data_IF_583462914423
#
_entry.id   IF_583462914423
#
_cell.length_a   1.000
_cell.length_b   1.000
_cell.length_c   1.000
_cell.angle_alpha   90.00
_cell.angle_beta   90.00
_cell.angle_gamma   90.00
#
_symmetry.space_group_name_H-M   'P 1'
#
loop_
_entity.id
_entity.type
_entity.pdbx_description
1 polymer ?
#
# COMPACT_ATOMS: atom_id res chain seq x y z
N UNK A 1 -26.91 -9.11 64.23
CA UNK A 1 -25.37 -9.59 64.01
C UNK A 1 -25.81 -9.72 62.35
N UNK A 2 -25.08 -8.83 61.94
CA UNK A 2 -25.11 -9.21 60.48
C UNK A 2 -25.18 -9.93 59.05
N UNK A 3 -25.91 -10.06 58.23
CA UNK A 3 -26.28 -11.12 57.24
C UNK A 3 -24.91 -10.88 56.40
N UNK A 4 -23.99 -11.35 55.68
CA UNK A 4 -23.24 -10.94 54.49
C UNK A 4 -22.59 -12.42 53.83
N UNK A 5 -22.66 -12.13 52.72
CA UNK A 5 -22.10 -13.33 52.12
C UNK A 5 -22.27 -13.42 50.33
N UNK A 6 -22.55 -12.02 49.65
CA UNK A 6 -22.17 -12.14 48.17
C UNK A 6 -20.95 -12.85 47.68
N UNK A 7 -21.14 -13.83 46.77
CA UNK A 7 -19.75 -14.55 45.95
C UNK A 7 -19.65 -13.59 45.41
N UNK A 8 -18.26 -12.77 44.92
CA UNK A 8 -17.88 -11.47 44.07
C UNK A 8 -17.70 -12.31 42.88
N UNK A 9 -17.90 -11.68 41.81
CA UNK A 9 -18.45 -11.36 40.70
C UNK A 9 -16.42 -11.68 40.48
N UNK A 10 -15.85 -12.91 40.08
CA UNK A 10 -14.58 -13.24 39.50
C UNK A 10 -14.62 -12.15 38.24
N UNK A 11 -13.82 -10.93 38.02
CA UNK A 11 -13.25 -10.15 36.98
C UNK A 11 -12.31 -11.33 36.42
N UNK A 12 -12.92 -12.03 35.00
CA UNK A 12 -11.72 -12.14 34.34
C UNK A 12 -10.83 -10.76 33.70
N UNK A 13 -9.75 -10.81 34.72
CA UNK A 13 -8.53 -9.79 34.55
C UNK A 13 -7.81 -10.82 33.30
N UNK A 14 -8.09 -10.70 31.98
CA UNK A 14 -7.25 -11.18 31.02
C UNK A 14 -6.02 -10.13 31.34
N UNK A 15 -4.55 -10.84 31.74
CA UNK A 15 -3.65 -10.47 31.74
C UNK A 15 -2.91 -10.85 30.31
N UNK A 16 -3.35 -9.41 29.58
CA UNK A 16 -2.21 -8.93 28.24
C UNK A 16 -0.81 -8.89 28.65
N UNK A 17 -0.32 -9.94 29.00
CA UNK A 17 1.36 -10.00 28.80
C UNK A 17 1.82 -9.31 27.16
N UNK A 18 2.50 -8.34 27.42
CA UNK A 18 2.84 -7.59 25.74
C UNK A 18 4.08 -8.95 25.24
N UNK A 19 3.11 -9.32 23.86
CA UNK A 19 4.07 -10.17 23.16
C UNK A 19 4.64 -9.27 22.18
N UNK A 20 5.87 -9.37 21.79
CA UNK A 20 6.46 -8.69 20.20
C UNK A 20 5.48 -9.20 19.06
N UNK A 21 4.96 -8.27 18.56
CA UNK A 21 4.34 -8.53 17.25
C UNK A 21 2.81 -9.53 17.27
N UNK A 22 1.76 -8.56 17.96
CA UNK A 22 0.51 -9.42 18.06
C UNK A 22 -0.25 -9.25 16.72
N UNK A 23 -1.17 -9.88 15.82
CA UNK A 23 -2.55 -9.83 15.02
C UNK A 23 -2.90 -8.61 14.98
N UNK A 24 -3.36 -8.20 13.93
CA UNK A 24 -3.94 -7.09 13.37
C UNK A 24 -5.33 -6.93 14.08
N UNK A 25 -5.70 -6.16 15.57
CA UNK A 25 -7.04 -6.03 15.14
C UNK A 25 -8.07 -5.52 14.08
N UNK A 26 -9.17 -6.04 14.02
CA UNK A 26 -10.82 -5.83 13.06
C UNK A 26 -10.52 -4.11 12.55
N UNK A 27 -10.22 -3.59 13.48
CA UNK A 27 -10.54 -1.94 13.47
C UNK A 27 -8.96 -1.51 12.35
N UNK A 28 -8.10 -1.74 12.86
CA UNK A 28 -6.74 -1.61 12.34
C UNK A 28 -6.77 -2.26 10.88
N UNK A 29 -7.29 -3.47 10.63
CA UNK A 29 -7.17 -4.22 9.07
C UNK A 29 -7.87 -3.36 8.17
N UNK A 30 -9.29 -3.00 9.16
CA UNK A 30 -10.24 -2.23 8.21
C UNK A 30 -9.35 -0.49 7.83
N UNK A 31 -8.95 -0.46 8.31
CA UNK A 31 -7.99 1.29 8.19
C UNK A 31 -6.90 0.73 7.14
N UNK A 32 -6.30 -0.02 6.99
CA UNK A 32 -5.06 -0.79 6.37
C UNK A 32 -5.82 -1.39 5.13
N UNK A 33 -6.66 -1.94 5.27
CA UNK A 33 -7.76 -2.09 3.89
C UNK A 33 -7.81 -1.06 3.16
N UNK A 34 -8.60 -0.11 4.08
CA UNK A 34 -9.02 1.25 3.08
C UNK A 34 -7.95 2.08 2.75
N UNK A 35 -6.85 2.36 3.34
CA UNK A 35 -5.97 2.98 2.94
C UNK A 35 -5.29 2.30 1.64
N UNK A 36 -5.00 1.19 1.07
CA UNK A 36 -4.27 0.13 0.31
C UNK A 36 -5.36 0.71 -1.09
N UNK A 37 -6.89 0.18 -0.52
CA UNK A 37 -7.89 0.41 -1.52
C UNK A 37 -7.74 1.91 -2.27
N UNK A 38 -7.36 3.03 -1.38
CA UNK A 38 -7.20 4.28 -1.79
C UNK A 38 -6.00 4.79 -2.44
N UNK A 39 -4.96 4.12 -2.02
CA UNK A 39 -3.77 3.75 -2.90
C UNK A 39 -3.70 3.32 -3.86
N UNK A 40 -4.40 2.34 -4.21
CA UNK A 40 -5.08 1.80 -5.80
C UNK A 40 -5.27 2.74 -6.37
N UNK A 41 -6.65 2.85 -5.75
CA UNK A 41 -7.50 3.74 -6.93
C UNK A 41 -6.36 4.82 -6.94
N UNK A 42 -6.08 5.68 -6.48
CA UNK A 42 -5.28 6.99 -6.86
C UNK A 42 -3.98 6.50 -7.60
N UNK A 43 -3.69 5.11 -7.94
CA UNK A 43 -2.31 4.80 -8.74
C UNK A 43 -3.09 4.16 -10.25
N UNK A 44 -4.38 3.78 -10.12
CA UNK A 44 -5.15 3.73 -11.44
C UNK A 44 -5.84 5.49 -11.91
N UNK A 45 -5.63 6.54 -11.01
CA UNK A 45 -6.10 8.14 -11.66
C UNK A 45 -4.77 8.28 -12.16
N UNK A 46 -3.47 8.62 -11.62
CA UNK A 46 -1.89 9.10 -12.10
C UNK A 46 -1.69 8.39 -13.29
N UNK A 47 -1.59 6.51 -13.28
CA UNK A 47 -1.04 6.47 -14.62
C UNK A 47 -1.75 6.13 -15.62
N UNK A 48 -2.92 5.79 -15.40
CA UNK A 48 -4.25 6.41 -16.52
C UNK A 48 -3.83 7.55 -17.42
N UNK A 49 -3.67 8.62 -16.20
CA UNK A 49 -3.67 10.17 -16.62
C UNK A 49 -2.14 10.18 -17.55
N UNK A 50 -0.92 9.49 -17.02
CA UNK A 50 0.51 9.29 -17.72
C UNK A 50 0.76 8.65 -19.09
N UNK A 51 -0.56 7.51 -19.17
CA UNK A 51 -0.55 6.99 -20.26
C UNK A 51 -0.97 7.40 -21.18
N UNK A 52 -1.45 8.32 -21.21
CA UNK A 52 -2.46 9.41 -22.47
C UNK A 52 -1.50 10.32 -22.60
N UNK A 53 -0.49 10.92 -22.05
CA UNK A 53 0.34 11.87 -22.32
C UNK A 53 2.11 11.33 -22.38
N UNK A 54 2.01 10.08 -22.15
CA UNK A 54 3.34 9.53 -22.95
C UNK A 54 4.17 8.96 -23.97
N UNK A 55 5.17 9.76 -24.76
CA UNK A 55 5.81 9.94 -26.00
C UNK A 55 6.19 8.24 -26.02
N UNK A 56 6.68 7.56 -25.45
CA UNK A 56 6.54 6.01 -25.45
C UNK A 56 5.98 5.56 -26.02
N UNK A 57 5.44 4.78 -26.36
CA UNK A 57 4.62 3.19 -26.68
C UNK A 57 4.69 2.29 -26.10
N UNK A 58 5.64 2.16 -25.25
CA UNK A 58 6.26 0.98 -25.12
C UNK A 58 5.89 1.22 -23.52
N UNK A 59 6.17 2.26 -22.87
CA UNK A 59 5.81 2.71 -21.60
C UNK A 59 4.16 2.77 -21.65
N UNK A 60 3.70 4.17 -22.51
CA UNK A 60 2.31 3.90 -22.32
C UNK A 60 1.55 2.74 -22.54
N UNK A 61 1.44 1.66 -22.95
CA UNK A 61 1.02 0.34 -22.91
C UNK A 61 1.08 -0.48 -21.15
N UNK A 62 2.55 0.00 -20.67
CA UNK A 62 3.01 -0.62 -19.87
C UNK A 62 1.76 0.15 -18.68
N UNK A 63 2.34 1.68 -18.60
CA UNK A 63 1.46 2.43 -17.75
C UNK A 63 -0.31 2.43 -17.90
N UNK A 64 -0.76 1.99 -18.82
CA UNK A 64 -2.52 1.54 -19.28
C UNK A 64 -2.48 0.26 -18.45
N UNK A 65 -1.68 -0.59 -18.68
CA UNK A 65 -1.96 -2.34 -18.50
C UNK A 65 -1.96 -1.77 -16.33
N UNK A 66 -0.86 -1.56 -16.41
CA UNK A 66 -0.73 -1.29 -14.48
C UNK A 66 -1.76 -0.32 -14.12
N UNK A 67 -2.16 0.77 -14.79
CA UNK A 67 -3.57 1.61 -14.31
C UNK A 67 -5.07 0.64 -13.89
N UNK A 68 -5.03 -0.48 -15.05
CA UNK A 68 -6.40 -1.07 -15.12
C UNK A 68 -6.15 -2.13 -14.12
N UNK A 69 -4.59 -2.73 -13.40
CA UNK A 69 -4.48 -3.65 -12.49
C UNK A 69 -4.51 -3.24 -11.46
N UNK A 70 -4.63 -1.60 -10.72
CA UNK A 70 -4.45 -0.80 -9.60
C UNK A 70 -5.85 -0.64 -9.52
N UNK A 71 -6.89 -0.33 -10.57
CA UNK A 71 -8.44 -0.59 -10.47
C UNK A 71 -8.94 -1.69 -9.83
N UNK A 72 -8.53 -2.74 -9.93
CA UNK A 72 -8.96 -3.82 -9.95
C UNK A 72 -8.49 -4.16 -8.64
N UNK A 73 -7.20 -3.87 -8.27
CA UNK A 73 -6.80 -3.95 -7.01
C UNK A 73 -7.12 -3.24 -6.14
N UNK A 74 -7.69 -1.71 -5.98
CA UNK A 74 -8.22 -1.47 -5.23
C UNK A 74 -9.82 -1.58 -4.89
N UNK A 75 -10.32 -2.20 -5.63
CA UNK A 75 -11.85 -3.03 -5.70
C UNK A 75 -11.84 -3.95 -4.83
N UNK A 76 -10.51 -5.36 -5.65
CA UNK A 76 -10.68 -6.20 -4.34
C UNK A 76 -10.12 -6.24 -2.84
N UNK A 77 -9.41 -4.88 -2.56
CA UNK A 77 -9.10 -4.28 -1.45
C UNK A 77 -10.06 -4.25 -0.86
N UNK A 78 -10.85 -3.14 -1.28
CA UNK A 78 -12.14 -2.84 -0.49
C UNK A 78 -13.06 -3.55 -0.48
N UNK A 79 -13.42 -4.51 -0.85
CA UNK A 79 -14.96 -5.36 -0.54
C UNK A 79 -14.22 -6.61 0.61
N UNK A 80 -12.87 -6.61 1.09
CA UNK A 80 -12.46 -7.20 2.20
C UNK A 80 -12.09 -5.90 3.08
N UNK A 81 -12.73 -4.96 3.53
CA UNK A 81 -12.71 -3.99 4.75
C UNK A 81 -14.01 -4.38 5.32
N UNK A 82 -12.95 -5.12 6.53
CA UNK A 82 -14.49 -5.26 7.65
C UNK A 82 -15.60 -4.73 7.71
N UNK A 83 -16.61 -5.13 8.24
CA UNK A 83 -18.31 -4.36 8.59
C UNK A 83 -17.96 -3.92 10.24
N UNK A 84 -17.74 -2.65 10.45
CA UNK A 84 -17.96 -2.37 12.19
C UNK A 84 -19.45 -1.58 12.03
N UNK A 85 -20.10 -1.99 13.04
CA UNK A 85 -21.03 -1.79 13.74
C UNK A 85 -21.07 -0.13 14.02
N UNK A 86 -21.63 0.28 13.00
CA UNK A 86 -22.00 2.04 12.77
C UNK A 86 -20.98 2.58 11.76
N UNK A 87 -20.82 1.91 11.14
CA UNK A 87 -19.25 2.68 9.96
C UNK A 87 -20.15 1.97 8.59
N UNK A 88 -19.80 2.12 7.68
CA UNK A 88 -19.77 1.67 6.36
C UNK A 88 -18.20 1.44 5.84
N UNK A 89 -18.27 0.61 5.56
CA UNK A 89 -16.60 0.24 4.95
C UNK A 89 -16.03 1.08 4.25
N UNK A 90 -16.65 1.83 2.93
CA UNK A 90 -16.22 2.48 2.34
C UNK A 90 -15.74 3.94 2.60
N UNK A 91 -16.49 4.28 4.32
CA UNK A 91 -15.95 5.25 5.34
C UNK A 91 -14.46 4.88 5.23
N UNK A 92 -13.95 3.81 5.25
CA UNK A 92 -12.11 3.82 5.76
C UNK A 92 -11.38 4.04 4.49
N UNK A 93 -11.66 3.70 3.22
CA UNK A 93 -11.35 4.32 1.91
C UNK A 93 -10.84 5.22 1.83
N UNK A 94 -9.98 5.92 2.36
CA UNK A 94 -9.19 7.28 2.86
C UNK A 94 -7.88 7.13 2.64
N UNK A 95 -7.17 8.73 2.49
CA UNK A 95 -5.66 8.85 1.94
C UNK A 95 -5.09 8.06 3.25
N UNK A 96 -4.14 7.17 3.38
CA UNK A 96 -3.45 7.44 4.61
C UNK A 96 -2.86 8.37 5.63
N UNK A 97 -2.34 9.33 4.87
CA UNK A 97 -2.27 10.90 4.94
C UNK A 97 -1.83 11.21 3.78
N UNK A 98 -1.33 12.88 4.12
CA UNK A 98 -0.78 13.98 3.16
C UNK A 98 0.18 13.61 2.27
N UNK A 99 1.58 13.08 2.64
CA UNK A 99 2.42 12.32 2.59
C UNK A 99 1.80 10.67 2.02
N UNK A 100 1.67 10.49 2.09
CA UNK A 100 0.93 9.38 0.69
C UNK A 100 0.73 9.98 -0.23
N UNK A 101 -0.39 11.09 0.01
CA UNK A 101 -0.96 11.75 -1.46
C UNK A 101 -0.01 12.46 -2.46
N UNK A 102 0.99 13.36 -1.06
CA UNK A 102 2.19 14.41 -1.98
C UNK A 102 2.98 13.45 -3.02
N UNK A 103 3.22 11.87 -2.40
CA UNK A 103 4.29 11.33 -3.11
C UNK A 103 3.54 10.72 -4.88
N UNK A 104 2.40 10.16 -4.46
CA UNK A 104 1.55 10.08 -6.00
C UNK A 104 1.08 11.16 -6.52
N UNK A 105 0.88 12.48 -5.82
CA UNK A 105 0.90 13.60 -7.18
C UNK A 105 2.20 13.89 -7.55
N UNK A 106 3.17 13.82 -6.81
CA UNK A 106 4.90 14.06 -7.22
C UNK A 106 5.04 12.81 -8.52
N UNK A 107 4.78 12.11 -8.22
CA UNK A 107 4.80 10.98 -9.52
C UNK A 107 4.16 11.78 -10.92
N UNK A 108 3.25 11.43 -10.74
CA UNK A 108 2.05 12.39 -12.20
C UNK A 108 2.59 13.67 -12.85
N UNK A 109 3.73 14.69 -12.04
CA UNK A 109 4.20 15.84 -12.30
C UNK A 109 5.63 15.26 -12.90
N UNK A 110 6.44 13.83 -12.76
CA UNK A 110 7.47 13.67 -13.27
C UNK A 110 7.76 13.99 -14.65
N UNK A 111 8.29 14.71 -15.29
CA UNK A 111 8.71 15.12 -16.46
C UNK A 111 8.77 13.97 -17.86
N UNK A 112 9.37 13.34 -17.53
CA UNK A 112 10.43 12.56 -18.56
C UNK A 112 9.87 10.72 -18.23
N UNK A 113 9.23 10.00 -19.28
CA UNK A 113 9.07 7.99 -18.98
C UNK A 113 10.44 7.41 -18.19
N UNK A 114 11.66 7.80 -18.09
CA UNK A 114 12.68 7.42 -17.79
C UNK A 114 12.67 7.76 -16.24
N UNK A 115 12.21 8.98 -15.62
CA UNK A 115 12.23 9.08 -14.34
C UNK A 115 10.98 8.24 -13.68
N UNK A 116 9.73 8.26 -14.51
CA UNK A 116 8.15 8.02 -14.14
C UNK A 116 8.96 6.08 -14.40
N UNK A 117 9.24 6.15 -15.05
CA UNK A 117 9.67 4.47 -14.81
C UNK A 117 10.57 3.71 -13.70
N UNK A 118 11.83 4.75 -13.38
CA UNK A 118 12.56 5.04 -12.29
C UNK A 118 11.62 4.53 -11.25
N UNK A 119 10.83 5.77 -10.60
CA UNK A 119 10.09 6.08 -9.64
C UNK A 119 9.18 4.96 -9.59
N UNK A 120 8.57 4.43 -10.12
CA UNK A 120 7.43 2.97 -10.24
C UNK A 120 8.02 1.82 -9.83
N UNK A 121 9.15 1.63 -10.84
CA UNK A 121 9.90 0.18 -10.72
C UNK A 121 10.85 0.38 -9.62
N UNK A 122 11.61 1.49 -8.73
CA UNK A 122 12.00 1.21 -7.61
C UNK A 122 11.96 2.07 -6.39
N UNK A 123 10.75 2.99 -6.61
CA UNK A 123 10.14 3.54 -5.34
C UNK A 123 8.37 2.96 -5.49
N UNK A 124 7.66 3.15 -5.80
CA UNK A 124 6.29 2.91 -5.46
C UNK A 124 5.96 1.32 -5.29
N UNK A 125 6.35 0.58 -6.42
CA UNK A 125 5.65 -0.78 -6.48
C UNK A 125 6.69 -1.49 -5.75
N UNK A 126 7.92 -1.41 -5.02
CA UNK A 126 8.56 -2.19 -4.03
C UNK A 126 8.33 -1.60 -2.75
N UNK A 127 7.25 -0.55 -2.68
CA UNK A 127 6.95 -0.07 -1.32
C UNK A 127 5.70 -0.52 -1.10
N UNK A 128 4.64 -0.81 -1.71
CA UNK A 128 3.43 -1.41 -2.42
C UNK A 128 3.67 -3.00 -1.91
N UNK A 129 4.79 -3.68 -2.31
CA UNK A 129 5.55 -4.97 -2.01
C UNK A 129 5.57 -4.99 -0.85
N UNK A 130 6.17 -4.26 -0.10
CA UNK A 130 6.87 -4.35 1.02
C UNK A 130 5.44 -4.28 2.37
N UNK A 131 4.84 -2.95 1.80
CA UNK A 131 3.85 -3.11 2.89
C UNK A 131 2.66 -4.66 2.80
N UNK A 132 2.06 -4.86 1.64
CA UNK A 132 1.25 -5.97 1.23
C UNK A 132 2.06 -7.20 2.19
N UNK A 133 3.30 -7.30 1.87
CA UNK A 133 4.32 -8.38 2.31
C UNK A 133 3.81 -8.11 3.87
N UNK A 134 3.95 -7.24 4.16
CA UNK A 134 4.09 -7.39 5.95
C UNK A 134 2.52 -7.82 5.99
N UNK A 135 1.76 -7.03 5.65
CA UNK A 135 0.48 -7.56 6.05
C UNK A 135 -0.02 -8.76 6.01
N UNK A 136 0.36 -9.14 4.97
CA UNK A 136 -0.04 -10.54 4.84
C UNK A 136 1.00 -11.77 5.57
N UNK A 137 1.86 -11.70 6.39
CA UNK A 137 2.99 -11.95 7.60
C UNK A 137 1.94 -12.23 8.73
N UNK A 138 1.36 -10.88 8.77
CA UNK A 138 0.61 -10.23 10.16
C UNK A 138 -1.05 -10.65 10.20
N UNK A 139 -1.57 -11.04 9.10
CA UNK A 139 -2.67 -11.62 8.66
C UNK A 139 -3.18 -13.46 9.74
N UNK A 140 -3.88 -13.54 10.05
CA UNK A 140 -4.52 -14.46 10.44
C UNK A 140 -4.44 -15.72 9.17
N UNK A 141 -3.60 -16.93 9.33
CA UNK A 141 -4.50 -17.72 8.66
C UNK A 141 -5.66 -18.46 8.97
N UNK A 142 -6.14 -18.31 9.88
CA UNK A 142 -7.43 -18.54 10.40
C UNK A 142 -8.70 -17.99 10.33
N UNK A 143 -8.59 -16.63 10.70
CA UNK A 143 -9.57 -15.44 10.58
C UNK A 143 -9.39 -14.54 9.25
N UNK A 144 -8.32 -14.62 8.73
CA UNK A 144 -8.27 -13.41 7.60
C UNK A 144 -7.81 -13.81 6.09
N UNK A 145 -7.83 -15.81 5.94
CA UNK A 145 -7.89 -16.58 5.06
C UNK A 145 -8.57 -15.59 3.45
N UNK A 146 -9.53 -15.40 3.29
CA UNK A 146 -9.82 -14.24 2.33
C UNK A 146 -8.65 -13.46 1.63
N UNK A 147 -8.52 -11.94 3.35
CA UNK A 147 -7.85 -10.96 2.83
C UNK A 147 -6.15 -11.41 2.54
N UNK A 148 -5.82 -12.45 3.34
CA UNK A 148 -4.26 -12.91 2.89
C UNK A 148 -4.94 -14.02 1.45
N UNK A 149 -5.59 -14.06 0.84
CA UNK A 149 -5.55 -14.32 -0.63
C UNK A 149 -6.08 -13.22 -1.92
N UNK A 150 -6.54 -12.28 -1.33
CA UNK A 150 -6.23 -11.05 -1.81
C UNK A 150 -4.74 -10.35 -1.80
N UNK A 151 -4.39 -10.37 -0.64
CA UNK A 151 -2.84 -9.66 -0.88
C UNK A 151 -1.99 -10.57 -1.81
N UNK A 152 -2.43 -12.22 -1.77
CA UNK A 152 -1.54 -12.48 -2.48
C UNK A 152 -1.29 -12.61 -4.05
N UNK A 153 -2.97 -12.34 -4.63
CA UNK A 153 -3.02 -11.83 -5.88
C UNK A 153 -2.38 -10.54 -6.15
N UNK A 154 -2.23 -10.06 -5.10
CA UNK A 154 -2.14 -8.18 -5.32
C UNK A 154 -0.39 -8.13 -5.78
N UNK A 155 0.48 -8.68 -4.97
CA UNK A 155 1.47 -9.07 -4.45
C UNK A 155 2.20 -9.67 -6.05
N UNK A 156 1.60 -10.75 -6.41
CA UNK A 156 1.96 -11.56 -7.78
C UNK A 156 2.03 -10.39 -9.06
N UNK A 157 0.96 -9.35 -8.75
CA UNK A 157 0.75 -8.43 -10.05
C UNK A 157 1.83 -7.65 -9.85
N UNK A 158 2.19 -6.99 -8.77
CA UNK A 158 2.66 -5.68 -8.23
C UNK A 158 4.56 -6.36 -8.40
N UNK A 159 4.71 -7.51 -8.15
CA UNK A 159 6.35 -8.22 -8.62
C UNK A 159 6.14 -7.69 -10.20
N UNK A 160 5.12 -8.52 -11.01
CA UNK A 160 5.44 -8.58 -12.44
C UNK A 160 5.50 -7.33 -12.90
N UNK A 161 4.47 -6.20 -12.42
CA UNK A 161 4.79 -5.09 -13.19
C UNK A 161 5.81 -4.79 -12.77
N UNK A 162 6.59 -4.85 -11.42
CA UNK A 162 7.93 -3.84 -10.95
C UNK A 162 9.28 -4.46 -12.14
N UNK A 163 8.82 -5.84 -12.35
CA UNK A 163 9.69 -6.44 -13.18
C UNK A 163 9.42 -6.21 -15.08
N UNK A 164 8.39 -5.82 -15.38
CA UNK A 164 8.38 -5.21 -16.66
C UNK A 164 8.68 -4.00 -17.08
N UNK A 165 8.58 -2.71 -15.75
CA UNK A 165 8.56 -1.61 -15.74
C UNK A 165 10.19 -1.40 -15.63
N UNK A 166 11.10 -1.82 -14.69
CA UNK A 166 12.47 -2.32 -14.96
C UNK A 166 13.18 -2.46 -16.16
N UNK A 167 12.55 -3.59 -16.62
CA UNK A 167 13.02 -3.56 -17.94
C UNK A 167 12.73 -2.33 -19.31
N UNK A 168 11.57 -1.79 -19.10
CA UNK A 168 11.35 -0.37 -19.96
C UNK A 168 12.18 0.64 -19.43
N UNK A 169 12.70 0.61 -18.23
CA UNK A 169 13.32 1.79 -17.69
C UNK A 169 14.91 1.35 -18.13
N UNK A 170 15.64 0.39 -18.49
CA UNK A 170 16.89 0.06 -19.11
C UNK A 170 17.10 0.33 -20.25
N UNK A 171 15.88 -0.35 -21.21
CA UNK A 171 15.77 0.33 -22.24
C UNK A 171 15.38 1.93 -22.26
N UNK A 172 15.16 2.89 -21.59
CA UNK A 172 14.94 4.26 -21.51
C UNK A 172 16.07 4.51 -21.40
N UNK A 173 17.02 3.98 -20.46
CA UNK A 173 18.33 4.70 -19.79
C UNK A 173 19.32 4.52 -20.87
N UNK A 174 18.97 3.72 -21.86
CA UNK A 174 20.14 3.32 -22.89
C UNK A 174 20.59 5.16 -23.92
N UNK A 175 19.64 5.75 -23.74
CA UNK A 175 19.36 6.53 -24.59
C UNK A 175 20.07 8.42 -23.57
N UNK A 176 19.59 8.21 -22.39
CA UNK A 176 20.01 9.17 -21.00
C UNK A 176 21.61 9.49 -20.81
N UNK A 177 22.15 10.56 -20.84
CA UNK A 177 23.35 10.86 -21.17
C UNK A 177 23.39 11.16 -19.05
N UNK A 178 22.67 11.42 -18.80
CA UNK A 178 22.20 11.93 -17.09
C UNK A 178 22.04 10.81 -16.58
N UNK A 179 22.47 9.16 -16.16
CA UNK A 179 21.62 8.29 -15.43
C UNK A 179 21.57 8.20 -14.08
N UNK A 180 22.70 9.04 -13.65
CA UNK A 180 22.58 9.60 -12.18
C UNK A 180 21.12 10.19 -11.88
N UNK A 181 21.13 11.66 -12.24
CA UNK A 181 20.18 12.31 -12.32
C UNK A 181 18.83 11.72 -12.06
N UNK A 182 18.52 10.65 -13.25
CA UNK A 182 17.33 10.20 -13.04
C UNK A 182 16.82 9.38 -12.01
N UNK A 183 18.02 8.90 -11.81
CA UNK A 183 17.69 7.66 -10.89
C UNK A 183 17.81 8.79 -9.06
N UNK A 184 18.42 9.93 -8.77
CA UNK A 184 18.35 10.61 -8.03
C UNK A 184 16.90 11.52 -8.07
N UNK A 185 16.31 11.67 -9.34
CA UNK A 185 14.88 12.34 -9.11
C UNK A 185 14.05 11.21 -8.59
N UNK A 186 14.23 10.28 -9.07
CA UNK A 186 13.25 8.86 -8.77
C UNK A 186 13.34 8.75 -7.15
N UNK A 187 14.50 8.92 -6.99
CA UNK A 187 14.44 8.43 -5.14
C UNK A 187 14.40 9.59 -4.26
N UNK A 188 14.58 10.92 -5.05
CA UNK A 188 13.50 11.85 -4.20
C UNK A 188 12.17 11.84 -3.52
N UNK A 189 11.27 11.17 -4.50
CA UNK A 189 9.82 10.41 -4.73
C UNK A 189 9.73 10.29 -2.82
N UNK A 190 10.82 9.14 -2.65
CA UNK A 190 9.86 8.63 -1.54
C UNK A 190 10.39 9.70 0.08
N UNK A 191 10.82 10.57 -0.36
CA UNK A 191 10.81 11.67 0.66
C UNK A 191 10.09 11.64 1.74
N UNK A 192 8.74 12.12 1.55
CA UNK A 192 7.65 12.35 2.05
C UNK A 192 7.74 11.37 3.05
N UNK A 193 7.77 10.33 2.61
CA UNK A 193 6.98 8.75 3.87
C UNK A 193 8.00 8.35 4.54
N UNK A 194 9.53 9.13 3.88
CA UNK A 194 10.85 8.16 4.70
C UNK A 194 10.69 7.48 5.81
N UNK A 195 9.67 8.01 6.51
CA UNK A 195 9.54 7.74 8.26
C UNK A 195 8.38 6.77 8.45
N UNK A 196 7.85 6.29 7.29
CA UNK A 196 6.66 5.38 7.51
C UNK A 196 7.30 3.98 7.54
N UNK A 197 8.12 3.59 7.57
CA UNK A 197 8.69 1.63 7.61
C UNK A 197 8.05 1.63 6.20
N UNK A 198 7.89 -0.24 5.88
CA UNK A 198 7.58 -0.10 4.71
C UNK A 198 5.63 -0.13 4.20
N UNK A 199 5.78 0.25 3.06
CA UNK A 199 4.52 0.54 2.49
C UNK A 199 3.92 1.93 2.42
N UNK A 200 2.72 2.77 1.63
CA UNK A 200 2.14 3.44 1.88
C UNK A 200 0.50 3.91 2.94
N UNK A 201 0.56 2.60 3.65
CA UNK A 201 -0.40 3.08 5.00
C UNK A 201 0.62 2.98 6.28
N UNK A 202 0.40 3.63 7.29
CA UNK A 202 1.22 3.82 8.49
C UNK A 202 0.84 2.38 9.30
N UNK A 203 1.45 1.44 9.90
CA UNK A 203 1.68 0.00 10.50
C UNK A 203 0.69 0.93 11.89
N UNK A 204 0.24 -0.27 12.20
CA UNK A 204 0.03 -0.28 13.66
C UNK A 204 1.15 -0.77 14.71
N UNK A 205 1.14 -0.30 16.07
CA UNK A 205 2.36 0.06 16.87
C UNK A 205 3.42 0.05 16.19
N UNK A 206 3.54 0.84 15.04
CA UNK A 206 5.12 1.23 14.58
C UNK A 206 5.52 2.73 15.15
N UNK A 207 6.05 2.35 16.62
CA UNK A 207 6.56 3.94 16.32
C UNK A 207 7.79 4.27 15.63
N UNK A 208 7.80 5.36 14.96
CA UNK A 208 8.64 5.93 13.76
C UNK A 208 10.13 5.47 14.87
N UNK A 209 11.03 5.14 14.22
CA UNK A 209 12.70 5.00 14.69
C UNK A 209 13.10 5.16 13.09
#
# INVERSE_FOLDING_TARGET
MTPDGSPAGSAHTEDSAPGEGGWIGIEESARLLGAYAWVEGRLFDVLGALAADEPSDRLAVLLDSSSQEHAWHAELLAEHIPLLPGTSPDAFVTAPGPEAAEVLDRLGRLPGGAQRAAALARVVLPRLEAGYRRHFFRASPMSDGPVRRALRLVLSDEVEARLEMEEALEGLLSGVADRGGVLDEAARLAEPVAGWGPGFAPWPGGQGT
#
